data_IF_520571954740
#
_entry.id   IF_520571954740
#
_cell.length_a   1.000
_cell.length_b   1.000
_cell.length_c   1.000
_cell.angle_alpha   90.00
_cell.angle_beta   90.00
_cell.angle_gamma   90.00
#
_symmetry.space_group_name_H-M   'P 1'
#
loop_
_entity.id
_entity.type
_entity.pdbx_description
1 polymer ?
#
# COMPACT_ATOMS: atom_id res chain seq x y z
N UNK A 1 20.48 8.61 28.88
CA UNK A 1 19.91 8.95 27.84
C UNK A 1 18.68 7.66 27.24
N UNK A 2 17.34 7.78 27.39
CA UNK A 2 16.66 6.56 27.17
C UNK A 2 16.56 6.75 25.49
N UNK A 3 16.20 5.75 25.03
CA UNK A 3 15.97 6.13 23.22
C UNK A 3 14.96 6.75 23.17
N UNK A 4 14.71 7.50 22.36
CA UNK A 4 13.26 8.13 22.22
C UNK A 4 11.97 7.17 21.98
N UNK A 5 12.51 5.68 21.38
CA UNK A 5 11.41 4.82 20.80
C UNK A 5 10.45 4.62 22.07
N UNK A 6 10.88 4.61 23.33
CA UNK A 6 10.25 4.73 24.84
C UNK A 6 8.74 5.31 24.58
N UNK A 7 9.19 6.57 24.73
CA UNK A 7 8.22 7.52 24.61
C UNK A 7 7.14 7.28 23.87
N UNK A 8 6.80 7.23 22.70
CA UNK A 8 6.33 6.90 21.47
C UNK A 8 5.73 5.39 22.00
N UNK A 9 5.22 4.76 22.78
CA UNK A 9 5.11 3.36 22.54
C UNK A 9 4.61 3.70 24.27
N UNK A 10 4.19 4.67 25.12
CA UNK A 10 3.82 4.59 26.13
C UNK A 10 2.48 5.78 25.99
N UNK A 11 2.74 6.61 24.62
CA UNK A 11 1.45 7.76 24.83
C UNK A 11 0.34 6.72 23.84
N UNK A 12 0.48 5.10 23.44
CA UNK A 12 -0.82 4.83 22.99
C UNK A 12 -1.69 3.54 23.32
N UNK A 13 -0.67 3.09 24.28
CA UNK A 13 -0.72 1.41 25.01
C UNK A 13 -2.21 1.58 25.74
N UNK A 14 -3.16 1.53 25.10
CA UNK A 14 -4.46 0.36 25.32
C UNK A 14 -3.73 -0.82 25.09
N UNK A 15 -3.51 -1.86 25.59
CA UNK A 15 -3.64 -3.48 25.07
C UNK A 15 -4.24 -3.99 24.36
N UNK A 16 -4.31 -3.20 22.92
CA UNK A 16 -4.71 -3.90 21.73
C UNK A 16 -4.51 -5.42 22.08
N UNK A 17 -5.39 -6.49 21.84
CA UNK A 17 -5.40 -7.74 21.66
C UNK A 17 -4.20 -7.84 20.05
N UNK A 18 -3.41 -9.15 20.12
CA UNK A 18 -2.76 -9.13 19.06
C UNK A 18 -3.96 -9.09 17.71
N UNK A 19 -5.25 -9.44 18.20
CA UNK A 19 -6.30 -8.92 16.64
C UNK A 19 -6.23 -7.59 16.28
N UNK A 20 -6.91 -7.03 17.70
CA UNK A 20 -6.77 -5.41 17.44
C UNK A 20 -5.72 -4.88 16.33
N UNK A 21 -4.23 -5.53 16.70
CA UNK A 21 -3.23 -4.50 16.50
C UNK A 21 -3.12 -5.33 14.90
N UNK A 22 -3.00 -6.40 14.51
CA UNK A 22 -3.59 -6.79 13.02
C UNK A 22 -4.54 -6.65 12.37
N UNK A 23 -5.56 -6.26 12.89
CA UNK A 23 -6.50 -5.36 12.01
C UNK A 23 -6.02 -3.96 12.01
N UNK A 24 -5.32 -3.24 12.76
CA UNK A 24 -5.29 -1.53 12.50
C UNK A 24 -4.05 -1.67 11.80
N UNK A 25 -3.02 -2.69 11.38
CA UNK A 25 -1.67 -2.84 10.43
C UNK A 25 -2.63 -2.91 9.49
N UNK A 26 -3.49 -4.00 9.17
CA UNK A 26 -4.38 -3.99 7.75
C UNK A 26 -5.07 -3.06 7.16
N UNK A 27 -5.97 -1.88 8.07
CA UNK A 27 -6.13 -1.03 7.88
C UNK A 27 -5.31 0.04 7.24
N UNK A 28 -4.26 0.62 7.93
CA UNK A 28 -3.30 1.77 7.76
C UNK A 28 -2.54 1.30 6.36
N UNK A 29 -2.44 0.46 6.43
CA UNK A 29 -1.71 -0.09 5.12
C UNK A 29 -2.76 0.09 4.09
N UNK A 30 -3.93 -0.49 3.83
CA UNK A 30 -4.89 -0.31 2.89
C UNK A 30 -4.83 1.25 2.79
N UNK A 31 -5.36 1.95 3.85
CA UNK A 31 -5.18 3.37 3.53
C UNK A 31 -4.36 3.98 3.12
N UNK A 32 -2.98 4.11 3.22
CA UNK A 32 -1.71 4.33 2.46
C UNK A 32 -1.73 3.82 0.74
N UNK A 33 -2.34 2.69 0.85
CA UNK A 33 -1.71 2.29 -0.70
C UNK A 33 -3.15 2.78 -1.33
N UNK A 34 -4.51 3.29 -1.05
CA UNK A 34 -5.24 3.91 -1.51
C UNK A 34 -4.96 5.39 -1.61
N UNK A 35 -4.39 6.21 -0.48
CA UNK A 35 -3.79 7.45 -1.02
C UNK A 35 -2.57 7.51 -2.23
N UNK A 36 -1.69 6.55 -2.41
CA UNK A 36 -1.09 6.32 -3.23
C UNK A 36 -1.59 6.21 -4.26
N UNK A 37 -2.57 5.07 -4.71
CA UNK A 37 -3.24 5.09 -6.02
C UNK A 37 -4.33 6.40 -6.26
N UNK A 38 -4.51 7.01 -5.89
CA UNK A 38 -4.87 8.48 -5.42
C UNK A 38 -4.67 9.79 -5.94
N UNK A 39 -2.68 9.10 -5.59
CA UNK A 39 -1.99 10.35 -6.23
C UNK A 39 -1.79 9.67 -7.48
N UNK A 40 -1.83 8.62 -7.63
CA UNK A 40 -1.12 8.58 -9.06
C UNK A 40 -1.70 8.74 -10.22
N UNK A 41 -3.00 8.52 -9.72
CA UNK A 41 -4.28 9.10 -11.01
C UNK A 41 -3.94 10.38 -11.06
N UNK A 42 -4.29 11.61 -10.14
CA UNK A 42 -4.79 12.57 -9.72
C UNK A 42 -3.24 13.73 -10.02
N UNK A 43 -2.77 12.99 -10.34
CA UNK A 43 -1.05 13.97 -10.50
C UNK A 43 -0.18 13.24 -11.77
N UNK A 44 -0.92 12.33 -12.18
CA UNK A 44 -0.15 11.20 -13.74
C UNK A 44 1.58 11.16 -13.27
N UNK A 45 1.43 10.71 -11.89
CA UNK A 45 3.10 9.89 -11.34
C UNK A 45 2.77 8.81 -11.36
N UNK A 46 4.03 8.12 -11.87
CA UNK A 46 3.98 6.84 -11.12
C UNK A 46 4.93 6.59 -9.38
N UNK A 47 4.24 6.03 -9.12
CA UNK A 47 4.52 5.34 -7.76
C UNK A 47 4.71 4.51 -6.94
N UNK A 48 5.26 3.97 -6.56
CA UNK A 48 5.87 2.74 -6.14
C UNK A 48 5.75 2.85 -4.08
N UNK A 49 4.94 1.70 -2.99
CA UNK A 49 4.88 2.30 -2.22
C UNK A 49 5.64 0.74 -1.41
N UNK A 50 6.39 0.51 -0.65
CA UNK A 50 6.63 -1.03 -0.37
C UNK A 50 6.82 -0.24 1.39
N UNK A 51 5.50 -1.78 2.06
CA UNK A 51 5.98 -1.66 3.87
C UNK A 51 6.43 -3.02 4.25
N UNK A 52 6.89 -3.15 4.65
CA UNK A 52 7.95 -4.78 5.32
C UNK A 52 7.05 -4.22 7.51
N UNK A 53 6.24 -5.30 6.91
CA UNK A 53 5.96 -5.58 8.80
C UNK A 53 7.06 -6.35 9.42
N UNK A 54 7.57 -5.12 10.80
CA UNK A 54 8.83 -5.86 10.55
C UNK A 54 8.73 -6.98 11.94
N UNK A 55 7.48 -7.77 12.27
CA UNK A 55 6.82 -8.43 12.93
C UNK A 55 6.83 -9.48 12.80
N UNK A 56 5.73 -9.95 11.11
CA UNK A 56 6.17 -10.92 10.24
C UNK A 56 6.91 -10.91 9.13
N UNK A 57 8.15 -10.01 9.13
CA UNK A 57 9.05 -10.12 8.13
C UNK A 57 8.02 -9.57 6.59
N UNK A 58 6.94 -9.94 6.64
CA UNK A 58 5.87 -10.20 4.71
C UNK A 58 6.22 -8.62 4.23
N UNK A 59 6.68 -8.12 3.44
CA UNK A 59 6.62 -7.15 2.62
C UNK A 59 5.19 -7.04 1.31
N UNK A 60 5.03 -5.87 1.22
CA UNK A 60 3.35 -5.56 0.56
C UNK A 60 4.27 -4.53 -0.39
N UNK A 61 3.43 -4.56 -1.62
CA UNK A 61 4.42 -3.79 -2.55
C UNK A 61 2.84 -3.42 -2.65
N UNK A 62 2.99 -1.88 -3.42
CA UNK A 62 2.35 -1.10 -4.09
C UNK A 62 3.00 -0.33 -5.43
N UNK A 63 2.43 -0.69 -6.93
CA UNK A 63 3.08 -0.39 -7.90
C UNK A 63 1.91 0.10 -8.72
N UNK A 64 1.55 1.58 -9.17
CA UNK A 64 0.95 1.99 -10.32
C UNK A 64 1.28 1.86 -11.43
N UNK A 65 2.57 1.34 -11.86
CA UNK A 65 2.75 1.62 -13.28
C UNK A 65 2.80 0.12 -13.78
N UNK A 66 2.93 -0.48 -14.47
CA UNK A 66 2.93 -2.42 -14.90
C UNK A 66 4.52 -1.72 -15.65
N UNK A 67 4.92 -0.72 -15.81
CA UNK A 67 6.30 -0.51 -16.31
C UNK A 67 7.17 -0.53 -15.31
N UNK A 68 8.61 -0.73 -14.97
CA UNK A 68 9.70 -1.19 -14.26
C UNK A 68 10.19 0.36 -14.54
N UNK A 69 10.29 1.23 -13.63
CA UNK A 69 10.74 3.04 -13.97
C UNK A 69 11.59 2.98 -12.88
N UNK A 70 11.97 1.95 -11.77
CA UNK A 70 12.85 2.02 -10.74
C UNK A 70 14.16 1.11 -11.24
N UNK A 71 15.12 1.46 -11.12
CA UNK A 71 16.15 1.26 -11.51
C UNK A 71 16.81 0.15 -10.45
N UNK A 72 15.98 -0.29 -9.81
CA UNK A 72 15.91 -1.48 -8.70
C UNK A 72 15.39 -2.59 -8.97
N UNK A 73 15.69 -3.45 -10.07
CA UNK A 73 15.06 -4.74 -9.81
C UNK A 73 15.11 -5.50 -8.13
N UNK A 74 14.28 -4.88 -7.81
CA UNK A 74 14.22 -5.87 -6.45
C UNK A 74 13.82 -7.27 -7.08
N UNK A 75 14.96 -7.64 -6.19
CA UNK A 75 15.17 -9.62 -6.49
C UNK A 75 14.13 -9.79 -5.39
N UNK A 76 12.89 -9.79 -6.00
CA UNK A 76 11.50 -10.53 -5.38
C UNK A 76 11.76 -11.83 -5.18
N UNK A 77 12.59 -12.98 -5.49
CA UNK A 77 12.35 -13.78 -5.60
C UNK A 77 13.91 -14.63 -4.13
N UNK A 78 14.57 -13.38 -3.98
CA UNK A 78 15.32 -13.50 -2.26
C UNK A 78 14.23 -13.48 -1.01
N UNK A 79 13.15 -12.66 -1.58
CA UNK A 79 12.63 -12.19 0.23
C UNK A 79 11.78 -13.45 0.57
N UNK A 80 11.98 -13.84 1.58
CA UNK A 80 10.90 -14.75 2.26
C UNK A 80 10.11 -13.84 3.96
N UNK A 81 8.86 -14.27 4.08
CA UNK A 81 8.19 -14.90 3.17
C UNK A 81 7.99 -13.63 1.68
N UNK A 82 7.28 -14.15 0.76
CA UNK A 82 7.42 -13.70 -0.76
C UNK A 82 6.31 -12.72 -0.63
N UNK A 83 6.90 -11.44 -1.20
CA UNK A 83 6.24 -10.29 -1.23
C UNK A 83 4.77 -10.67 -1.85
N UNK A 84 4.17 -9.71 -1.07
CA UNK A 84 2.56 -9.32 -2.10
C UNK A 84 2.32 -7.85 -2.23
N UNK A 85 2.33 -8.14 -3.77
CA UNK A 85 1.67 -6.72 -4.54
C UNK A 85 0.65 -6.58 -4.57
N UNK A 86 -0.09 -5.79 -4.69
CA UNK A 86 -1.04 -4.99 -4.82
C UNK A 86 -1.16 -3.68 -5.96
N UNK A 87 -2.00 -3.81 -6.90
CA UNK A 87 -2.03 -2.76 -8.03
C UNK A 87 -3.11 -1.45 -8.27
N UNK A 88 -2.86 -0.79 -8.75
CA UNK A 88 -4.08 0.64 -8.69
C UNK A 88 -5.82 -0.65 -8.75
N UNK A 89 -5.42 -0.98 -9.47
CA UNK A 89 -7.16 -2.13 -10.21
C UNK A 89 -7.34 -2.68 -8.46
N UNK A 90 -6.53 -3.31 -7.75
CA UNK A 90 -6.64 -4.43 -6.25
C UNK A 90 -6.95 -3.35 -5.47
N UNK A 91 -6.52 -1.88 -5.67
CA UNK A 91 -6.83 -0.44 -4.58
C UNK A 91 -8.35 0.02 -5.19
N UNK A 92 -8.34 0.35 -6.19
CA UNK A 92 -9.72 1.35 -6.66
C UNK A 92 -10.40 0.48 -7.79
N UNK A 93 -11.39 -0.43 -7.50
CA UNK A 93 -12.09 -1.53 -8.01
C UNK A 93 -13.29 -0.69 -8.99
N UNK A 94 -13.71 0.75 -8.34
CA UNK A 94 -14.25 1.27 -9.27
C UNK A 94 -13.45 1.65 -10.00
N UNK A 95 -12.67 1.89 -10.93
CA UNK A 95 -11.79 2.09 -11.97
C UNK A 95 -12.14 1.74 -13.06
N UNK A 96 -12.48 0.31 -13.05
CA UNK A 96 -13.38 -0.16 -14.49
C UNK A 96 -14.16 0.75 -14.76
N UNK A 97 -14.96 1.19 -13.71
CA UNK A 97 -16.37 1.08 -14.24
C UNK A 97 -16.33 2.64 -14.65
N UNK A 98 -15.60 3.51 -14.56
CA UNK A 98 -15.26 5.33 -14.43
C UNK A 98 -15.18 4.80 -16.11
N UNK A 99 -14.10 3.94 -17.04
CA UNK A 99 -13.89 4.30 -18.10
C UNK A 99 -14.82 3.88 -18.94
N UNK A 100 -15.69 3.08 -18.77
CA UNK A 100 -17.05 2.26 -19.38
C UNK A 100 -18.06 3.39 -19.28
N UNK A 101 -18.32 3.91 -18.39
CA UNK A 101 -18.80 5.09 -18.14
C UNK A 101 -18.51 6.76 -19.02
N UNK A 102 -17.64 7.22 -19.02
CA UNK A 102 -16.91 8.00 -20.01
C UNK A 102 -17.14 7.36 -21.47
N UNK A 103 -16.68 6.19 -22.07
CA UNK A 103 -16.70 5.78 -23.27
C UNK A 103 -18.48 5.82 -23.56
N UNK A 104 -19.08 5.57 -22.56
CA UNK A 104 -20.51 5.53 -22.84
C UNK A 104 -21.26 6.81 -23.32
N UNK A 105 -20.85 7.95 -22.60
CA UNK A 105 -20.86 9.27 -22.32
C UNK A 105 -20.51 9.82 -24.18
N UNK A 106 -19.30 9.39 -24.74
CA UNK A 106 -18.90 9.88 -25.58
C UNK A 106 -19.78 9.24 -27.58
N UNK A 107 -20.71 8.63 -26.80
CA UNK A 107 -21.50 7.65 -28.00
C UNK A 107 -22.92 8.97 -28.72
N UNK A 108 -22.95 9.24 -27.34
CA UNK A 108 -24.85 10.31 -27.61
C UNK A 108 -24.26 11.36 -28.11
#
# INVERSE_FOLDING_TARGET
>A
MAPSSELISTITAKQDSPRARAQKVRRRRKGLFKKAAEYSINCESDVVVAVRNRQSGQLYIFESSKKKWLPAEMDMDNYYPRPITETTEDIIPCLERLEEEELRADIE
#
